data_IF_405483684790
#
_entry.id   IF_405483684790
#
_cell.length_a   1.000
_cell.length_b   1.000
_cell.length_c   1.000
_cell.angle_alpha   90.00
_cell.angle_beta   90.00
_cell.angle_gamma   90.00
#
_symmetry.space_group_name_H-M   'P 1'
#
loop_
_entity.id
_entity.type
_entity.pdbx_description
1 polymer ?
#
# COMPACT_ATOMS: atom_id res chain seq x y z
N UNK A 1 -2.04 -15.63 26.73
CA UNK A 1 -2.82 -15.86 25.84
C UNK A 1 -2.43 -15.90 25.27
N UNK A 2 -3.33 -16.13 23.87
CA UNK A 2 -3.12 -16.51 22.51
C UNK A 2 -4.47 -15.92 21.38
N UNK A 3 -3.96 -15.87 20.55
CA UNK A 3 -5.13 -14.62 19.33
C UNK A 3 -5.72 -16.33 18.44
N UNK A 4 -7.49 -16.52 18.92
CA UNK A 4 -7.75 -17.23 18.06
C UNK A 4 -8.28 -17.29 17.01
N UNK A 5 -8.89 -15.76 16.66
CA UNK A 5 -9.03 -15.42 15.16
C UNK A 5 -8.94 -13.79 15.17
N UNK A 6 -8.84 -13.32 13.87
CA UNK A 6 -8.98 -12.01 13.34
C UNK A 6 -9.57 -11.59 12.58
N UNK A 7 -10.76 -10.96 12.41
CA UNK A 7 -11.64 -10.96 11.05
C UNK A 7 -11.46 -9.61 10.62
N UNK A 8 -11.33 -8.84 9.25
CA UNK A 8 -11.48 -7.44 9.07
C UNK A 8 -11.74 -7.67 7.54
N UNK A 9 -11.56 -6.54 7.06
CA UNK A 9 -11.46 -6.22 5.41
C UNK A 9 -10.19 -5.78 5.03
N UNK A 10 -9.65 -6.51 3.92
CA UNK A 10 -8.63 -5.86 3.27
C UNK A 10 -8.95 -4.91 2.74
N UNK A 11 -9.09 -3.27 3.58
CA UNK A 11 -8.97 -1.91 2.41
C UNK A 11 -7.72 -1.19 3.30
N UNK A 12 -6.64 -1.69 2.83
CA UNK A 12 -5.75 -1.17 3.67
C UNK A 12 -5.23 -0.09 2.04
N UNK A 13 -4.86 0.87 1.98
CA UNK A 13 -4.18 2.13 1.15
C UNK A 13 -3.16 1.48 0.88
N UNK A 14 -2.88 1.52 -0.76
CA UNK A 14 -1.55 1.82 -1.23
C UNK A 14 -1.80 3.36 -1.70
N UNK A 15 -2.41 4.12 -2.10
CA UNK A 15 -2.71 5.41 -2.91
C UNK A 15 -3.69 6.36 -1.46
N UNK A 16 -3.07 7.57 -0.98
CA UNK A 16 -3.34 8.25 -0.24
C UNK A 16 -2.85 9.94 -0.21
N UNK A 17 -3.09 10.71 0.84
CA UNK A 17 -3.02 12.24 0.33
C UNK A 17 -1.23 12.68 0.24
N UNK A 18 -0.38 11.47 0.86
CA UNK A 18 1.19 12.06 0.72
C UNK A 18 1.61 11.10 -0.42
N UNK A 19 1.03 10.55 -1.30
CA UNK A 19 1.42 9.78 -2.46
C UNK A 19 0.90 9.49 -3.90
N UNK A 20 -0.32 10.44 -4.31
CA UNK A 20 -1.11 10.44 -4.91
C UNK A 20 -1.25 10.96 -6.01
N UNK A 21 -0.40 12.28 -6.73
CA UNK A 21 -0.52 12.96 -7.29
C UNK A 21 0.70 13.13 -8.61
N UNK A 22 0.59 13.69 -9.36
CA UNK A 22 1.52 14.00 -10.31
C UNK A 22 1.05 15.17 -11.22
N UNK A 23 1.69 15.27 -12.44
CA UNK A 23 0.84 16.39 -13.59
C UNK A 23 1.54 15.86 -14.45
N UNK A 24 0.66 15.93 -16.02
CA UNK A 24 1.30 15.62 -17.43
C UNK A 24 1.04 16.84 -18.38
N UNK A 25 1.92 16.91 -19.32
CA UNK A 25 1.79 18.17 -20.33
C UNK A 25 1.21 17.29 -21.65
N UNK A 26 0.25 17.82 -22.58
CA UNK A 26 0.04 17.28 -23.70
C UNK A 26 0.52 17.92 -24.97
N UNK A 27 1.29 19.05 -24.83
CA UNK A 27 1.88 20.13 -25.68
C UNK A 27 3.66 20.32 -24.97
N UNK A 28 4.69 19.86 -24.72
CA UNK A 28 5.87 19.83 -24.89
C UNK A 28 6.23 21.15 -23.48
N UNK A 29 4.91 20.50 -22.58
CA UNK A 29 5.20 21.25 -21.08
C UNK A 29 5.02 23.00 -20.95
N UNK A 30 4.26 23.39 -22.40
CA UNK A 30 3.94 24.64 -22.19
C UNK A 30 2.17 24.84 -21.60
N UNK A 31 1.25 23.49 -21.36
CA UNK A 31 0.44 23.70 -20.65
C UNK A 31 0.56 22.04 -19.52
N UNK A 32 0.37 22.25 -18.06
CA UNK A 32 0.41 21.23 -17.04
C UNK A 32 -0.87 21.11 -16.21
N UNK A 33 -1.60 19.63 -16.47
CA UNK A 33 -2.09 19.45 -15.82
C UNK A 33 -2.32 18.39 -14.89
N UNK A 34 -3.07 18.79 -13.44
CA UNK A 34 -2.45 17.88 -12.34
C UNK A 34 -3.54 16.83 -12.70
N UNK A 35 -3.04 15.05 -12.28
CA UNK A 35 -4.25 14.42 -11.66
C UNK A 35 -3.71 14.13 -10.37
N UNK A 36 -5.22 13.51 -9.06
CA UNK A 36 -4.61 13.22 -8.26
C UNK A 36 -5.80 12.20 -8.07
N UNK A 37 -4.93 10.80 -7.68
CA UNK A 37 -5.78 9.60 -7.29
C UNK A 37 -6.57 9.82 -6.03
N UNK A 38 -8.14 9.25 -5.66
CA UNK A 38 -7.83 8.98 -4.19
C UNK A 38 -7.77 8.13 -3.60
N UNK A 39 -7.93 8.36 -1.97
CA UNK A 39 -7.16 7.57 -0.96
C UNK A 39 -7.86 6.04 -1.71
N UNK A 40 -7.01 5.31 -1.54
CA UNK A 40 -7.69 3.49 -2.11
C UNK A 40 -6.60 2.59 -2.16
N UNK A 41 -7.03 1.19 -2.32
CA UNK A 41 -6.10 0.29 -3.27
C UNK A 41 -6.24 0.16 -4.20
N UNK A 42 -5.15 0.09 -5.32
CA UNK A 42 -5.22 0.33 -6.66
C UNK A 42 -4.12 -0.93 -6.96
N UNK A 43 -4.23 -1.28 -7.89
CA UNK A 43 -3.57 -2.26 -9.04
C UNK A 43 -2.76 -1.04 -10.18
N UNK A 44 -1.78 -1.48 -10.54
CA UNK A 44 -1.58 -0.50 -11.52
C UNK A 44 -2.19 -0.46 -12.90
N UNK A 45 -2.76 -1.31 -13.34
CA UNK A 45 -3.88 -1.16 -13.94
C UNK A 45 -5.59 -0.25 -13.44
N UNK A 46 -5.74 -0.23 -12.26
CA UNK A 46 -6.25 0.80 -12.12
C UNK A 46 -5.98 1.92 -12.00
N UNK A 47 -4.70 2.42 -11.46
CA UNK A 47 -3.83 3.74 -11.95
C UNK A 47 -4.27 3.93 -13.04
N UNK A 48 -3.67 3.29 -13.91
CA UNK A 48 -3.87 3.39 -15.78
C UNK A 48 -4.73 4.04 -15.95
N UNK A 49 -6.34 3.25 -15.63
CA UNK A 49 -7.95 3.57 -15.81
C UNK A 49 -7.93 4.85 -15.26
N UNK A 50 -7.54 5.39 -14.24
CA UNK A 50 -7.80 6.56 -13.59
C UNK A 50 -7.23 7.63 -14.67
N UNK A 51 -6.21 7.63 -14.95
CA UNK A 51 -5.31 8.32 -16.05
C UNK A 51 -6.12 8.54 -17.36
N UNK A 52 -6.59 7.38 -17.75
CA UNK A 52 -7.46 7.25 -18.68
C UNK A 52 -8.43 7.94 -18.68
N UNK A 53 -9.30 8.11 -17.20
CA UNK A 53 -10.43 8.67 -17.43
C UNK A 53 -10.39 10.29 -17.37
N UNK A 54 -8.94 10.73 -16.52
CA UNK A 54 -8.65 12.05 -16.51
C UNK A 54 -8.15 12.40 -17.85
N UNK A 55 -7.40 12.00 -18.39
CA UNK A 55 -6.99 12.88 -19.89
C UNK A 55 -8.18 12.95 -20.77
N UNK A 56 -9.51 12.07 -20.77
CA UNK A 56 -10.76 12.37 -21.49
C UNK A 56 -11.74 12.98 -20.57
N UNK A 57 -11.73 13.87 -19.30
CA UNK A 57 -11.83 14.37 -18.76
C UNK A 57 -12.14 15.93 -19.32
N UNK A 58 -10.44 16.10 -19.13
CA UNK A 58 -9.64 17.29 -20.12
C UNK A 58 -9.62 17.05 -21.68
N UNK A 59 -10.53 16.24 -22.23
CA UNK A 59 -10.47 16.32 -23.91
C UNK A 59 -9.06 15.82 -24.68
N UNK A 60 -8.17 15.14 -23.99
CA UNK A 60 -6.66 14.84 -24.08
C UNK A 60 -7.24 13.21 -24.77
N UNK A 61 -5.99 12.96 -25.32
CA UNK A 61 -6.46 11.46 -25.97
C UNK A 61 -5.53 10.91 -24.78
N UNK A 62 -5.85 9.20 -25.10
CA UNK A 62 -5.23 8.33 -24.52
C UNK A 62 -3.79 8.00 -24.50
N UNK A 63 -2.78 9.22 -24.21
CA UNK A 63 -1.50 9.17 -24.87
C UNK A 63 -0.49 8.91 -23.84
N UNK A 64 -1.02 8.78 -22.58
CA UNK A 64 0.11 8.30 -21.33
C UNK A 64 -0.44 7.24 -21.10
N UNK A 65 0.23 6.37 -21.07
CA UNK A 65 -0.19 4.87 -20.58
C UNK A 65 0.90 3.58 -19.49
N UNK A 66 0.37 3.91 -18.24
CA UNK A 66 1.21 3.18 -17.26
C UNK A 66 0.68 1.63 -17.30
N UNK A 67 1.73 1.04 -17.32
CA UNK A 67 1.63 -0.59 -17.29
C UNK A 67 2.39 -1.21 -16.34
N UNK A 68 2.64 -2.58 -16.20
CA UNK A 68 3.38 -3.48 -15.71
C UNK A 68 4.47 -4.22 -16.26
N UNK A 69 5.56 -4.38 -16.02
CA UNK A 69 6.64 -5.53 -16.25
C UNK A 69 6.97 -6.61 -15.14
N UNK A 70 6.27 -7.28 -15.80
CA UNK A 70 6.20 -8.82 -14.47
C UNK A 70 7.55 -9.65 -14.78
N UNK A 71 8.52 -9.09 -15.47
CA UNK A 71 9.57 -10.41 -15.18
C UNK A 71 10.72 -9.29 -14.14
N UNK A 72 10.27 -7.64 -14.51
CA UNK A 72 11.64 -7.01 -13.55
C UNK A 72 10.84 -6.54 -12.58
N UNK A 73 9.15 -6.48 -12.05
CA UNK A 73 8.34 -5.98 -11.60
C UNK A 73 8.50 -4.67 -10.84
N UNK A 74 8.97 -4.15 -12.10
CA UNK A 74 8.59 -2.02 -12.31
C UNK A 74 7.57 -1.70 -13.28
N UNK A 75 6.85 -0.79 -13.21
CA UNK A 75 6.20 0.23 -14.04
C UNK A 75 6.68 0.39 -14.68
N UNK A 76 6.59 0.44 -16.33
CA UNK A 76 6.20 1.26 -17.55
C UNK A 76 5.59 2.62 -17.89
N UNK A 77 6.03 3.45 -18.58
CA UNK A 77 5.70 4.36 -18.85
C UNK A 77 5.69 4.52 -19.98
N UNK A 78 4.57 4.74 -20.88
CA UNK A 78 4.48 5.11 -22.82
C UNK A 78 4.18 5.86 -23.17
N UNK A 79 5.02 6.97 -23.24
CA UNK A 79 4.38 8.17 -23.81
C UNK A 79 4.47 8.40 -25.10
N UNK A 80 3.46 9.08 -25.95
CA UNK A 80 3.20 9.56 -27.38
C UNK A 80 3.74 10.95 -27.40
N UNK A 81 4.39 11.05 -28.45
CA UNK A 81 5.30 12.63 -28.63
C UNK A 81 4.04 14.11 -28.43
N UNK A 82 5.00 15.05 -27.58
CA UNK A 82 4.23 16.30 -27.41
C UNK A 82 3.67 15.76 -25.76
N UNK A 83 3.81 14.29 -25.72
CA UNK A 83 3.64 13.87 -24.00
C UNK A 83 4.67 13.97 -22.82
N UNK A 84 4.45 14.51 -22.09
CA UNK A 84 5.84 14.74 -20.74
C UNK A 84 4.42 14.34 -19.32
N UNK A 85 5.63 13.70 -18.38
CA UNK A 85 4.88 13.26 -17.21
C UNK A 85 5.69 13.94 -16.22
N UNK A 86 5.30 14.44 -15.33
CA UNK A 86 6.13 15.44 -14.41
C UNK A 86 5.70 14.47 -12.57
N UNK A 87 6.74 13.75 -12.24
CA UNK A 87 6.74 13.23 -10.95
C UNK A 87 7.50 14.21 -9.84
N UNK A 88 8.05 15.32 -10.02
CA UNK A 88 8.50 16.11 -9.42
C UNK A 88 7.65 17.30 -8.89
N UNK A 89 6.55 16.88 -7.98
CA UNK A 89 5.19 17.01 -7.50
C UNK A 89 5.27 16.94 -5.91
N UNK A 90 4.77 18.05 -5.24
CA UNK A 90 4.07 17.36 -3.89
C UNK A 90 3.23 16.62 -4.00
N UNK A 91 3.81 15.11 -3.16
CA UNK A 91 2.56 13.97 -2.47
C UNK A 91 2.97 13.30 -3.91
N UNK A 92 3.73 13.23 -4.77
CA UNK A 92 4.08 12.43 -5.73
C UNK A 92 4.14 11.13 -5.22
N UNK A 93 3.20 10.78 -6.92
CA UNK A 93 2.96 8.92 -6.83
C UNK A 93 4.08 8.01 -7.27
N UNK A 94 5.41 8.61 -7.31
CA UNK A 94 6.57 8.35 -7.93
C UNK A 94 7.12 7.11 -7.19
N UNK A 95 7.13 7.22 -5.81
CA UNK A 95 7.41 6.09 -4.54
C UNK A 95 6.50 4.89 -4.74
N UNK A 96 5.47 4.86 -5.04
CA UNK A 96 4.24 3.67 -5.58
C UNK A 96 4.49 3.22 -7.35
N UNK A 97 4.69 4.16 -8.14
CA UNK A 97 5.24 3.43 -9.32
C UNK A 97 6.57 2.87 -9.35
N UNK A 98 7.07 3.40 -8.70
CA UNK A 98 8.78 3.20 -8.93
C UNK A 98 9.36 4.30 -9.47
N UNK A 99 9.30 5.56 -10.21
CA UNK A 99 9.83 6.29 -10.68
C UNK A 99 10.55 7.42 -10.09
N UNK A 100 11.90 8.05 -10.78
CA UNK A 100 12.15 9.44 -9.70
C UNK A 100 11.77 10.20 -10.13
N UNK A 101 12.07 11.11 -9.43
CA UNK A 101 11.64 12.21 -8.76
C UNK A 101 11.99 13.33 -10.31
N UNK A 102 11.58 13.25 -11.48
CA UNK A 102 12.06 14.33 -12.84
C UNK A 102 10.67 14.00 -13.85
N UNK A 103 11.04 14.53 -14.51
CA UNK A 103 9.87 15.44 -15.80
C UNK A 103 10.54 13.74 -17.18
N UNK A 104 9.74 13.10 -17.48
CA UNK A 104 9.52 12.27 -18.67
C UNK A 104 9.01 12.48 -19.67
N UNK A 105 9.88 12.33 -20.79
CA UNK A 105 9.62 12.88 -22.22
C UNK A 105 9.67 12.09 -23.19
N UNK A 106 8.57 12.37 -24.33
CA UNK A 106 8.74 11.30 -25.21
C UNK A 106 10.61 11.36 -26.11
N UNK A 107 11.11 9.67 -25.37
CA UNK A 107 12.16 9.41 -26.39
C UNK A 107 11.96 8.70 -27.81
N UNK A 108 12.42 9.14 -28.81
CA UNK A 108 12.31 8.79 -29.69
C UNK A 108 13.00 7.22 -29.91
N UNK A 109 14.34 7.16 -29.20
CA UNK A 109 15.16 5.52 -29.18
C UNK A 109 13.86 4.80 -28.68
N UNK A 110 13.54 4.74 -28.13
CA UNK A 110 12.59 3.52 -27.26
C UNK A 110 11.18 3.98 -27.47
N UNK A 111 11.05 4.99 -28.20
CA UNK A 111 9.73 5.01 -29.24
C UNK A 111 8.68 5.24 -28.19
N UNK A 112 9.01 6.35 -27.19
CA UNK A 112 8.38 6.54 -26.05
C UNK A 112 8.32 5.57 -24.77
N UNK A 113 8.62 4.78 -24.55
CA UNK A 113 8.80 3.50 -23.81
C UNK A 113 9.75 4.15 -22.46
N UNK A 114 9.27 3.85 -21.43
CA UNK A 114 10.61 4.36 -20.27
C UNK A 114 9.97 3.08 -19.13
N UNK A 115 10.99 2.07 -18.51
CA UNK A 115 10.92 1.88 -17.69
C UNK A 115 11.16 2.52 -16.27
N UNK A 116 10.60 1.95 -15.15
CA UNK A 116 10.77 2.78 -14.01
C UNK A 116 12.01 2.37 -12.88
N UNK A 117 12.94 3.40 -11.95
CA UNK A 117 14.07 2.89 -12.00
C UNK A 117 14.02 1.74 -10.56
N UNK A 118 13.31 1.59 -9.95
CA UNK A 118 12.59 0.89 -8.65
C UNK A 118 11.15 -0.09 -9.31
N UNK A 119 11.37 -1.04 -8.08
CA UNK A 119 10.25 -1.70 -8.23
C UNK A 119 9.02 -1.53 -7.73
N UNK A 120 8.15 -1.64 -8.30
CA UNK A 120 7.13 -0.85 -7.89
C UNK A 120 6.54 -1.09 -6.39
N UNK A 121 5.58 -0.32 -5.53
CA UNK A 121 5.62 -0.55 -4.18
C UNK A 121 3.77 -0.16 -4.09
N UNK A 122 3.09 -1.04 -4.91
CA UNK A 122 1.71 -0.78 -4.48
C UNK A 122 1.32 -2.32 -3.66
N UNK A 123 2.28 -2.63 -2.86
CA UNK A 123 1.97 -3.44 -1.74
C UNK A 123 2.97 -3.44 -0.81
N UNK A 124 3.26 -2.60 -0.32
CA UNK A 124 3.74 -1.86 1.67
C UNK A 124 4.06 -2.56 2.62
N UNK A 125 3.08 -3.38 2.98
CA UNK A 125 2.76 -4.12 4.37
C UNK A 125 3.62 -5.80 3.86
N UNK A 126 4.18 -5.83 4.45
CA UNK A 126 5.32 -7.19 4.30
C UNK A 126 4.59 -8.32 5.29
N UNK A 127 4.15 -7.55 7.00
CA UNK A 127 3.14 -8.28 7.76
C UNK A 127 2.16 -7.28 8.81
N UNK A 128 1.26 -8.03 8.71
CA UNK A 128 0.19 -7.02 9.91
C UNK A 128 0.60 -7.70 11.06
N UNK A 129 1.14 -7.24 11.99
CA UNK A 129 1.59 -7.31 13.47
C UNK A 129 0.38 -7.31 14.42
N UNK A 130 -0.27 -8.20 15.19
CA UNK A 130 -1.41 -8.26 16.06
C UNK A 130 -0.57 -7.65 17.75
N UNK A 131 -0.97 -6.64 17.78
CA UNK A 131 -0.02 -6.62 19.38
C UNK A 131 -0.85 -6.10 20.51
N UNK A 132 -0.57 -6.27 21.43
CA UNK A 132 -1.45 -6.30 22.91
C UNK A 132 -0.57 -5.44 23.41
N UNK A 133 -0.91 -5.10 24.70
CA UNK A 133 -0.29 -4.07 25.77
C UNK A 133 -0.04 -4.79 27.61
N UNK A 134 -0.98 -6.04 27.32
CA UNK A 134 -1.25 -7.15 28.84
C UNK A 134 0.31 -8.62 28.67
N UNK A 135 0.32 -8.50 27.03
CA UNK A 135 1.38 -10.17 27.11
C UNK A 135 3.11 -9.18 27.34
N UNK A 136 3.89 -10.69 27.53
CA UNK A 136 5.46 -10.47 27.56
C UNK A 136 5.73 -12.10 26.59
N UNK A 137 6.96 -11.66 26.31
CA UNK A 137 7.93 -13.05 26.36
C UNK A 137 7.87 -13.05 24.40
N UNK A 138 7.29 -11.90 23.75
CA UNK A 138 6.99 -11.90 22.26
C UNK A 138 8.42 -11.29 22.30
N UNK A 139 9.13 -11.48 21.07
CA UNK A 139 9.94 -10.93 19.99
C UNK A 139 10.12 -11.10 19.10
N UNK A 140 10.20 -9.64 18.16
CA UNK A 140 10.50 -9.59 16.71
C UNK A 140 12.10 -9.11 16.87
N UNK A 141 12.80 -10.01 15.47
CA UNK A 141 14.10 -9.56 15.46
C UNK A 141 15.08 -9.62 16.62
N UNK A 142 14.77 -10.03 17.56
CA UNK A 142 15.87 -10.20 18.46
C UNK A 142 15.34 -8.93 19.76
N UNK A 143 14.15 -8.34 18.71
CA UNK A 143 13.36 -6.98 19.88
C UNK A 143 12.36 -7.41 20.36
N UNK A 144 12.32 -7.08 21.78
CA UNK A 144 10.71 -7.49 22.60
C UNK A 144 10.01 -6.28 22.24
N UNK A 145 8.49 -7.23 21.81
CA UNK A 145 7.60 -6.17 21.46
C UNK A 145 6.48 -6.75 22.31
N UNK A 146 5.29 -6.40 21.75
CA UNK A 146 3.62 -6.83 22.36
C UNK A 146 3.24 -7.69 21.32
N UNK A 147 3.44 -7.79 20.28
CA UNK A 147 3.51 -8.73 19.35
C UNK A 147 2.76 -10.38 19.64
N UNK A 148 1.40 -10.67 19.75
CA UNK A 148 0.63 -11.94 19.64
C UNK A 148 0.52 -12.72 18.71
N UNK A 149 0.81 -12.46 17.68
CA UNK A 149 0.45 -12.89 16.34
C UNK A 149 0.69 -12.42 15.13
N UNK A 150 1.18 -12.42 14.05
CA UNK A 150 1.60 -11.64 12.75
C UNK A 150 1.36 -12.51 11.70
N UNK A 151 1.02 -12.11 10.87
CA UNK A 151 0.33 -12.92 9.08
C UNK A 151 0.69 -11.53 7.94
N UNK A 152 0.47 -12.07 6.89
CA UNK A 152 0.22 -11.14 5.49
C UNK A 152 -0.93 -11.62 5.09
N UNK A 153 -1.90 -10.37 4.56
CA UNK A 153 -2.78 -10.47 3.70
C UNK A 153 -3.21 -11.70 2.52
N UNK A 154 -3.17 -12.46 2.79
CA UNK A 154 -2.55 -13.10 1.05
C UNK A 154 -3.60 -12.72 0.17
N UNK A 155 -5.05 -12.26 0.58
CA UNK A 155 -6.18 -11.90 -0.71
C UNK A 155 -5.89 -10.33 -1.41
N UNK A 156 -6.41 -10.08 -2.07
CA UNK A 156 -5.95 -9.06 -2.35
C UNK A 156 -7.27 -7.82 -2.30
N UNK A 157 -7.01 -6.42 -2.07
CA UNK A 157 -8.04 -5.34 -1.95
C UNK A 157 -9.40 -6.11 -1.83
N UNK A 158 -10.35 -5.31 -0.93
CA UNK A 158 -11.29 -5.52 -0.88
C UNK A 158 -11.90 -6.57 -0.52
N UNK A 159 -11.18 -8.25 -0.43
CA UNK A 159 -11.11 -8.89 0.25
C UNK A 159 -11.77 -9.08 2.06
N UNK A 160 -12.26 -10.39 2.22
CA UNK A 160 -12.43 -10.62 3.83
C UNK A 160 -11.04 -11.09 4.01
N UNK A 161 -10.43 -10.61 5.14
CA UNK A 161 -8.90 -10.57 5.59
C UNK A 161 -9.63 -11.57 6.99
N UNK A 162 -9.41 -12.99 6.79
CA UNK A 162 -9.95 -14.02 8.13
C UNK A 162 -8.93 -14.99 8.50
N UNK A 163 -8.38 -14.46 9.58
CA UNK A 163 -7.10 -14.83 9.97
C UNK A 163 -6.95 -16.12 11.35
N UNK A 164 -7.29 -17.12 11.27
CA UNK A 164 -6.97 -18.20 12.19
C UNK A 164 -6.06 -19.17 12.38
N UNK A 165 -4.82 -18.92 13.95
CA UNK A 165 -4.08 -19.34 14.11
C UNK A 165 -4.14 -20.99 13.99
N UNK A 166 -3.34 -21.78 13.15
CA UNK A 166 -3.46 -23.49 13.32
C UNK A 166 -2.93 -24.02 14.60
N UNK A 167 -1.97 -23.34 15.39
CA UNK A 167 -1.43 -23.96 16.64
C UNK A 167 -1.87 -22.23 17.91
N UNK A 168 -2.19 -22.83 18.42
CA UNK A 168 -2.49 -21.60 19.75
C UNK A 168 -1.26 -21.65 20.30
N UNK A 169 -0.28 -20.51 20.83
CA UNK A 169 0.54 -20.00 20.99
C UNK A 169 0.54 -19.14 21.97
N UNK A 170 0.48 -19.73 23.39
CA UNK A 170 0.22 -18.80 24.65
C UNK A 170 1.42 -18.03 25.23
N UNK A 171 1.09 -16.83 25.28
CA UNK A 171 1.94 -15.53 25.76
C UNK A 171 1.69 -15.43 27.40
N UNK A 172 2.70 -15.36 28.05
CA UNK A 172 2.35 -14.81 29.68
C UNK A 172 1.19 -13.34 29.25
N UNK A 173 0.43 -13.45 30.42
CA UNK A 173 -0.01 -12.32 30.92
C UNK A 173 0.16 -11.25 31.49
N UNK A 174 0.87 -10.51 31.90
CA UNK A 174 1.93 -9.36 32.79
C UNK A 174 0.45 -8.66 33.75
N UNK A 175 -0.42 -8.65 33.70
CA UNK A 175 -1.26 -8.63 34.89
C UNK A 175 -2.21 -9.64 35.80
N UNK A 176 -2.60 -9.26 36.63
CA UNK A 176 -3.56 -10.33 37.66
C UNK A 176 -4.69 -10.03 37.16
N UNK A 177 -5.43 -8.82 37.01
CA UNK A 177 -6.50 -8.55 37.16
C UNK A 177 -6.49 -7.69 35.81
N UNK A 178 -7.55 -8.04 34.76
CA UNK A 178 -7.81 -7.43 33.58
C UNK A 178 -8.55 -6.34 33.16
N UNK A 179 -8.20 -5.42 34.00
CA UNK A 179 -9.44 -3.96 34.13
C UNK A 179 -9.43 -2.87 32.54
N UNK A 180 -8.39 -3.37 31.88
CA UNK A 180 -8.26 -2.72 30.51
C UNK A 180 -6.98 -3.39 29.86
N UNK A 181 -7.46 -3.78 28.75
CA UNK A 181 -6.61 -4.18 27.77
C UNK A 181 -6.68 -3.44 26.29
N UNK A 182 -5.56 -2.98 25.69
CA UNK A 182 -5.27 -2.57 23.94
C UNK A 182 -4.61 -3.56 23.37
N UNK A 183 -5.84 -3.65 22.28
CA UNK A 183 -4.85 -4.25 20.80
C UNK A 183 -5.13 -3.72 20.04
N UNK A 184 -3.73 -3.53 19.26
CA UNK A 184 -3.74 -2.48 17.64
C UNK A 184 -3.00 -3.09 16.81
N UNK A 185 -3.13 -2.95 15.69
CA UNK A 185 -2.67 -3.50 14.02
C UNK A 185 -1.08 -2.71 13.60
N UNK A 186 -0.14 -3.51 13.84
CA UNK A 186 0.97 -2.25 13.14
C UNK A 186 1.27 -3.00 11.69
N UNK A 187 2.13 -2.46 10.95
CA UNK A 187 3.12 -3.28 9.35
C UNK A 187 4.40 -3.55 10.70
N UNK A 188 5.21 -4.13 9.43
CA UNK A 188 6.57 -4.96 10.03
C UNK A 188 7.09 -3.17 10.93
N UNK A 189 7.17 -1.97 10.29
CA UNK A 189 8.10 -1.54 10.68
C UNK A 189 7.33 -0.62 12.07
N UNK A 190 6.30 -1.16 12.69
CA UNK A 190 5.48 -0.64 14.10
C UNK A 190 4.44 0.51 13.72
N UNK A 191 4.20 0.89 12.10
CA UNK A 191 3.13 2.02 12.13
C UNK A 191 1.89 1.35 12.23
N UNK A 192 0.64 1.91 12.73
CA UNK A 192 -0.45 1.83 12.52
C UNK A 192 -0.77 1.45 11.37
N UNK A 193 -2.06 0.46 11.09
CA UNK A 193 -2.42 0.01 10.17
C UNK A 193 -3.75 0.62 9.61
N UNK A 194 -3.87 1.69 8.70
CA UNK A 194 -5.32 2.24 8.63
C UNK A 194 -6.24 1.25 7.65
N UNK A 195 -7.62 0.29 8.39
CA UNK A 195 -8.61 -0.08 7.54
C UNK A 195 -9.55 0.95 7.08
N UNK A 196 -9.29 1.91 6.99
CA UNK A 196 -10.25 3.07 6.76
C UNK A 196 -11.56 2.97 6.91
N UNK A 197 -11.95 2.36 8.28
CA UNK A 197 -13.08 2.50 9.30
C UNK A 197 -13.94 1.04 9.01
N UNK A 198 -12.95 0.24 8.66
CA UNK A 198 -13.64 -1.19 8.56
C UNK A 198 -13.28 -1.52 9.91
N UNK A 199 -14.98 -2.56 10.34
CA UNK A 199 -14.65 -3.46 11.11
C UNK A 199 -13.79 -3.91 11.94
N UNK A 200 -13.09 -4.15 12.47
CA UNK A 200 -12.09 -5.15 13.20
C UNK A 200 -12.57 -6.43 14.24
N UNK A 201 -12.69 -7.19 14.20
CA UNK A 201 -13.06 -8.16 15.50
C UNK A 201 -12.06 -9.05 15.58
N UNK A 202 -11.55 -9.61 16.92
CA UNK A 202 -10.29 -10.52 17.55
C UNK A 202 -11.11 -10.87 18.88
N UNK A 203 -10.70 -12.26 19.22
CA UNK A 203 -11.00 -12.75 19.88
C UNK A 203 -9.26 -13.41 20.15
N UNK A 204 -9.01 -13.17 21.38
CA UNK A 204 -7.80 -14.28 22.51
C UNK A 204 -8.80 -15.16 23.37
N UNK A 205 -7.99 -15.89 23.81
CA UNK A 205 -8.12 -17.43 24.71
C UNK A 205 -6.98 -16.89 25.89
N UNK A 206 -7.37 -16.86 26.88
CA UNK A 206 -6.63 -16.49 28.37
C UNK A 206 -7.00 -17.88 28.78
N UNK A 207 -6.01 -18.33 29.28
CA UNK A 207 -5.67 -19.89 30.33
C UNK A 207 -5.53 -18.91 31.68
N UNK A 208 -5.86 -19.40 32.77
CA UNK A 208 -5.56 -19.26 34.01
C UNK A 208 -4.44 -20.31 34.63
N UNK A 209 -3.41 -19.77 34.76
CA UNK A 209 -2.56 -21.02 35.60
C UNK A 209 -2.40 -21.42 36.58
#
# INVERSE_FOLDING_TARGET
>A
MALVNLETYNSIPNIHTGNNSFRYSPDDGANWFPIALSTGSYDIEDINNEIQRRLRLNKHKTKIIIDANRATLRATLTLARHYQVDFNVVNSINTVLGFERQIYTYDMTTNGYTEGEHIVNIISINSILVNSDIIHGSYVNGTQQSTIYSFFPADGPGMKIIQTPKNLVYLPVTLRTINRMQTYLTDQDGRPIDFRGEHLTIRFHLREV
#
